data_IF_232323761253
#
_entry.id   IF_232323761253
#
_cell.length_a   1.000
_cell.length_b   1.000
_cell.length_c   1.000
_cell.angle_alpha   90.00
_cell.angle_beta   90.00
_cell.angle_gamma   90.00
#
_symmetry.space_group_name_H-M   'P 1'
#
loop_
_entity.id
_entity.type
_entity.pdbx_description
1 polymer ?
#
# COMPACT_ATOMS: atom_id res chain seq x y z
N UNK A 1 24.89 11.06 -23.18
CA UNK A 1 25.48 11.59 -21.59
C UNK A 1 24.08 12.25 -21.18
N UNK A 2 23.77 11.35 -19.63
CA UNK A 2 24.44 10.51 -18.93
C UNK A 2 23.34 9.85 -18.58
N UNK A 3 23.47 8.25 -17.78
CA UNK A 3 24.73 8.17 -17.27
C UNK A 3 23.69 7.94 -16.03
N UNK A 4 22.53 7.38 -15.63
CA UNK A 4 22.07 7.62 -14.63
C UNK A 4 21.19 5.97 -14.07
N UNK A 5 22.21 5.52 -13.85
CA UNK A 5 22.72 4.71 -12.85
C UNK A 5 21.19 3.97 -11.77
N UNK A 6 21.36 2.20 -11.72
CA UNK A 6 20.04 2.32 -10.81
C UNK A 6 20.14 2.29 -9.58
N UNK A 7 19.03 2.46 -9.04
CA UNK A 7 18.31 2.66 -8.13
C UNK A 7 17.06 2.20 -7.74
N UNK A 8 16.64 1.04 -7.78
CA UNK A 8 14.98 0.72 -7.24
C UNK A 8 14.19 1.46 -7.36
N UNK A 9 12.99 0.97 -8.02
CA UNK A 9 11.86 1.63 -8.75
C UNK A 9 11.22 1.96 -7.66
N UNK A 10 11.03 3.65 -6.83
CA UNK A 10 9.68 4.00 -6.62
C UNK A 10 9.38 5.68 -7.27
N UNK A 11 8.93 5.09 -8.77
CA UNK A 11 8.51 6.36 -9.16
C UNK A 11 7.74 7.42 -8.80
N UNK A 12 8.52 8.86 -8.69
CA UNK A 12 7.80 10.18 -8.04
C UNK A 12 5.48 10.02 -8.07
N UNK A 13 5.57 9.35 -8.88
CA UNK A 13 4.14 9.15 -9.06
C UNK A 13 3.97 7.93 -8.13
N UNK A 14 4.21 7.28 -7.99
CA UNK A 14 4.08 6.15 -7.29
C UNK A 14 4.07 6.62 -5.53
N UNK A 15 5.00 7.78 -5.03
CA UNK A 15 5.06 8.25 -3.79
C UNK A 15 3.97 9.63 -3.90
N UNK A 16 4.00 9.94 -4.67
CA UNK A 16 2.85 11.51 -5.51
C UNK A 16 0.90 10.78 -5.08
N UNK A 17 0.57 9.46 -5.49
CA UNK A 17 -0.39 8.72 -4.89
C UNK A 17 -0.18 8.09 -3.77
N UNK A 18 0.12 8.13 -3.50
CA UNK A 18 0.55 7.51 -1.60
C UNK A 18 0.44 8.84 -1.06
N UNK A 19 0.86 10.13 -1.18
CA UNK A 19 0.51 11.16 -0.97
C UNK A 19 -1.12 11.49 -0.79
N UNK A 20 -1.28 11.58 -2.13
CA UNK A 20 -2.70 11.83 -2.25
C UNK A 20 -3.77 11.13 -1.40
N UNK A 21 -3.81 9.76 -1.60
CA UNK A 21 -4.46 9.01 -0.72
C UNK A 21 -4.34 8.78 0.61
N UNK A 22 -3.72 9.02 1.19
CA UNK A 22 -3.16 9.58 2.69
C UNK A 22 -4.00 11.01 3.12
N UNK A 23 -4.16 11.89 2.50
CA UNK A 23 -4.74 12.78 2.73
C UNK A 23 -5.96 13.04 2.53
N UNK A 24 -6.58 11.65 1.50
CA UNK A 24 -7.61 11.32 1.34
C UNK A 24 -8.19 10.70 2.56
N UNK A 25 -7.17 9.67 3.17
CA UNK A 25 -7.75 8.79 4.43
C UNK A 25 -7.98 10.20 5.33
N UNK A 26 -7.00 10.67 5.58
CA UNK A 26 -7.00 12.25 6.43
C UNK A 26 -8.02 12.46 6.92
N UNK A 27 -9.04 13.09 5.33
CA UNK A 27 -10.61 12.83 5.73
C UNK A 27 -11.39 12.14 5.88
N UNK A 28 -11.23 10.73 6.06
CA UNK A 28 -12.07 10.03 6.44
C UNK A 28 -12.35 9.00 5.16
N UNK A 29 -11.98 8.95 4.49
CA UNK A 29 -11.93 8.11 2.94
C UNK A 29 -11.04 6.55 3.00
N UNK A 30 -11.60 5.62 3.56
CA UNK A 30 -10.84 4.45 3.79
C UNK A 30 -10.97 3.77 2.51
N UNK A 31 -11.48 4.10 0.87
CA UNK A 31 -11.04 3.58 -0.50
C UNK A 31 -10.11 4.03 -1.20
N UNK A 32 -9.62 5.40 -0.46
CA UNK A 32 -8.40 6.03 -1.09
C UNK A 32 -7.33 4.78 -0.59
N UNK A 33 -7.06 3.97 0.37
CA UNK A 33 -5.96 2.99 0.88
C UNK A 33 -6.41 1.68 0.19
N UNK A 34 -7.57 1.39 -0.19
CA UNK A 34 -7.96 0.41 -0.85
C UNK A 34 -7.35 0.59 -2.56
N UNK A 35 -7.65 1.73 -3.16
CA UNK A 35 -7.20 2.51 -4.70
C UNK A 35 -5.82 2.14 -4.69
N UNK A 36 -4.51 2.71 -3.37
CA UNK A 36 -3.46 2.71 -3.23
C UNK A 36 -2.96 0.81 -3.46
N UNK A 37 -4.05 -0.01 -2.79
CA UNK A 37 -3.42 -1.19 -2.96
C UNK A 37 -3.91 -2.15 -4.29
N UNK A 38 -4.97 -1.76 -4.95
CA UNK A 38 -4.95 -2.25 -6.24
C UNK A 38 -3.99 -1.26 -7.02
N UNK A 39 -3.78 -0.18 -7.07
CA UNK A 39 -2.74 0.48 -7.60
C UNK A 39 -0.99 -0.33 -7.69
N UNK A 40 -0.63 -0.72 -6.17
CA UNK A 40 0.80 -1.79 -6.18
C UNK A 40 0.61 -2.83 -6.68
N UNK A 41 -1.22 -3.66 -6.55
CA UNK A 41 -1.19 -4.88 -7.07
C UNK A 41 -1.25 -4.57 -8.58
N UNK A 42 -1.49 -3.66 -9.12
CA UNK A 42 -1.40 -3.67 -10.97
C UNK A 42 -0.47 -3.09 -11.37
N UNK A 43 0.92 -2.06 -10.51
CA UNK A 43 1.55 -1.54 -11.15
C UNK A 43 1.21 -0.67 -11.91
N UNK A 44 -0.02 0.30 -11.11
CA UNK A 44 -0.41 1.37 -12.48
C UNK A 44 -0.07 2.61 -11.63
N UNK A 45 -0.37 4.07 -11.89
CA UNK A 45 0.50 5.71 -11.76
C UNK A 45 1.87 5.04 -12.11
N UNK A 46 2.61 5.01 -12.55
CA UNK A 46 3.69 4.67 -12.07
C UNK A 46 4.85 4.12 -10.91
N UNK A 47 3.67 3.09 -10.20
CA UNK A 47 4.01 2.32 -9.24
C UNK A 47 4.36 0.85 -10.22
N UNK A 48 5.33 0.25 -9.43
CA UNK A 48 5.76 -0.73 -9.75
C UNK A 48 4.78 -2.39 -8.77
N UNK A 49 4.22 -3.19 -9.56
CA UNK A 49 3.77 -4.38 -9.56
C UNK A 49 4.47 -4.65 -7.78
N UNK A 50 4.05 -4.42 -6.87
CA UNK A 50 4.05 -4.60 -5.63
C UNK A 50 3.43 -5.07 -4.16
N UNK A 51 3.59 -6.76 -4.71
CA UNK A 51 2.39 -7.72 -3.76
C UNK A 51 2.67 -7.20 -2.11
N UNK A 52 3.68 -7.28 -1.54
CA UNK A 52 4.00 -6.32 -0.45
C UNK A 52 3.28 -4.94 -0.13
N UNK A 53 3.60 -4.52 -0.65
CA UNK A 53 2.43 -2.75 -0.69
C UNK A 53 1.37 -3.13 -0.99
N UNK A 54 0.82 -3.77 -1.87
CA UNK A 54 -0.47 -4.09 -1.98
C UNK A 54 -1.25 -4.41 -0.85
N UNK A 55 -0.89 -5.54 -0.27
CA UNK A 55 -0.94 -6.59 0.64
C UNK A 55 -1.30 -5.53 1.82
N UNK A 56 0.09 -4.67 2.32
CA UNK A 56 -0.16 -3.94 3.67
C UNK A 56 -1.03 -2.78 3.05
N UNK A 57 -1.70 -1.78 2.36
CA UNK A 57 -2.30 -1.10 2.18
C UNK A 57 -3.74 -1.71 2.29
N UNK A 58 -4.17 -3.11 1.72
CA UNK A 58 -5.39 -3.67 1.70
C UNK A 58 -5.86 -4.22 3.13
N UNK A 59 -4.39 -4.51 4.26
CA UNK A 59 -4.61 -5.08 5.03
C UNK A 59 -4.94 -3.67 6.11
N UNK A 60 -4.90 -2.73 5.58
CA UNK A 60 -4.64 -0.82 6.28
C UNK A 60 -6.59 -0.82 6.56
N UNK A 61 -6.55 -0.75 5.28
CA UNK A 61 -7.94 -0.48 4.77
C UNK A 61 -8.96 -1.44 5.16
N UNK A 62 -8.70 -2.79 5.46
CA UNK A 62 -9.60 -4.25 6.10
C UNK A 62 -10.08 -4.05 7.79
N UNK A 63 -8.70 -3.39 7.92
CA UNK A 63 -8.34 -2.80 9.71
C UNK A 63 -9.50 -1.76 9.88
N UNK A 64 -9.87 -0.92 8.97
CA UNK A 64 -10.75 0.32 9.30
C UNK A 64 -12.31 -0.24 8.74
N UNK A 65 -12.02 -1.29 8.25
CA UNK A 65 -13.67 -1.80 7.65
C UNK A 65 -14.43 -1.87 6.50
N UNK A 66 -13.47 -1.43 5.59
CA UNK A 66 -13.48 -1.86 4.41
C UNK A 66 -13.69 -3.02 3.94
N UNK A 67 -14.72 -3.84 4.19
CA UNK A 67 -14.49 -5.78 3.43
C UNK A 67 -14.37 -5.64 2.29
N UNK A 68 -14.41 -5.13 1.08
CA UNK A 68 -13.83 -5.27 -0.10
C UNK A 68 -12.28 -5.61 -0.49
N UNK A 69 -11.30 -4.53 0.65
CA UNK A 69 -9.88 -4.52 0.93
C UNK A 69 -9.79 -6.23 1.74
N UNK A 70 -10.16 -6.83 2.24
CA UNK A 70 -10.25 -8.02 2.96
C UNK A 70 -10.02 -8.60 2.28
N UNK A 71 -11.01 -8.87 0.98
CA UNK A 71 -11.18 -10.15 -0.34
C UNK A 71 -9.76 -9.66 -0.62
N UNK A 72 -10.12 -8.52 -1.54
CA UNK A 72 -8.25 -8.10 -2.19
C UNK A 72 -6.59 -8.66 -1.43
N UNK A 73 -6.92 -8.33 -0.04
CA UNK A 73 -6.12 -8.69 0.61
C UNK A 73 -5.69 -10.48 0.93
N UNK A 74 -6.58 -11.16 1.15
CA UNK A 74 -6.72 -12.63 0.76
C UNK A 74 -6.13 -13.26 -0.76
N UNK A 75 -6.84 -12.31 -2.02
CA UNK A 75 -6.48 -12.62 -3.64
C UNK A 75 -5.37 -12.49 -3.60
N UNK A 76 -4.42 -11.26 -3.39
CA UNK A 76 -3.28 -10.96 -3.28
C UNK A 76 -2.43 -11.83 -1.94
N UNK A 77 -2.70 -12.71 -1.09
CA UNK A 77 -2.28 -13.19 -0.24
C UNK A 77 -1.81 -14.95 -1.07
N UNK A 78 -2.54 -14.77 -1.80
CA UNK A 78 -2.29 -16.04 -2.37
C UNK A 78 -1.25 -16.42 -3.56
N UNK A 79 -1.22 -15.37 -4.20
CA UNK A 79 0.15 -15.03 -5.00
C UNK A 79 1.67 -14.99 -3.81
N UNK A 80 1.45 -15.16 -2.92
CA UNK A 80 2.13 -14.54 -2.21
C UNK A 80 3.04 -15.82 -1.28
N UNK A 81 4.25 -15.52 -0.77
CA UNK A 81 4.91 -16.51 0.18
C UNK A 81 4.39 -16.32 1.79
N UNK A 82 4.58 -16.86 2.84
CA UNK A 82 4.44 -16.76 3.88
C UNK A 82 5.46 -15.55 4.33
N UNK A 83 6.35 -15.23 4.21
CA UNK A 83 7.78 -14.83 4.46
C UNK A 83 7.32 -13.34 4.15
N UNK A 84 6.81 -12.95 2.99
CA UNK A 84 5.85 -11.89 2.14
C UNK A 84 5.00 -11.16 3.10
N UNK A 85 3.73 -11.97 3.33
CA UNK A 85 2.96 -11.75 3.93
C UNK A 85 3.19 -11.44 5.43
N UNK A 86 3.77 -12.21 5.88
CA UNK A 86 4.84 -11.52 7.22
C UNK A 86 5.53 -10.22 7.49
N UNK A 87 6.10 -10.17 6.16
CA UNK A 87 6.45 -8.66 5.98
C UNK A 87 5.59 -7.48 5.62
N UNK A 88 4.57 -7.95 4.97
CA UNK A 88 3.66 -6.76 4.44
C UNK A 88 2.54 -6.79 5.58
N UNK A 89 1.98 -7.50 6.62
CA UNK A 89 1.66 -7.44 7.63
C UNK A 89 2.50 -6.69 8.77
N UNK A 90 3.68 -7.00 9.21
CA UNK A 90 5.11 -6.38 10.07
C UNK A 90 5.21 -4.78 9.43
N UNK A 91 4.56 -4.39 8.23
CA UNK A 91 4.73 -3.14 7.95
C UNK A 91 3.52 -1.97 7.79
N UNK A 92 2.60 -2.93 7.04
CA UNK A 92 0.98 -2.65 8.14
C UNK A 92 0.65 -2.12 9.61
N UNK A 93 1.33 -2.99 10.29
CA UNK A 93 0.76 -2.87 12.33
C UNK A 93 1.92 -1.83 12.29
N UNK A 94 3.48 -1.44 11.90
CA UNK A 94 4.12 -0.65 12.11
C UNK A 94 3.53 0.69 11.39
N UNK A 95 3.20 0.55 10.58
CA UNK A 95 2.28 2.29 9.60
C UNK A 95 0.99 2.09 10.39
N UNK A 96 0.41 1.63 11.38
CA UNK A 96 -0.95 1.69 11.98
C UNK A 96 -0.34 2.19 13.09
N UNK A 97 0.43 2.18 13.58
CA UNK A 97 0.91 2.47 15.18
C UNK A 97 1.86 3.58 15.25
N UNK A 98 2.62 3.97 13.67
CA UNK A 98 3.45 5.73 13.20
C UNK A 98 2.07 6.59 13.21
N UNK A 99 1.37 6.07 12.29
CA UNK A 99 -0.02 6.73 11.95
C UNK A 99 -1.01 7.04 12.74
N UNK A 100 -1.01 6.43 13.70
CA UNK A 100 -1.57 6.45 15.53
C UNK A 100 -1.13 7.40 15.91
N UNK A 101 0.15 8.26 15.59
CA UNK A 101 0.88 9.01 16.82
C UNK A 101 0.74 10.08 15.76
N UNK A 102 0.33 10.53 14.40
CA UNK A 102 0.18 11.46 13.14
C UNK A 102 -1.10 11.86 13.49
N UNK A 103 -2.04 11.40 14.39
CA UNK A 103 -3.67 11.41 14.25
C UNK A 103 -3.87 12.10 15.79
N UNK A 104 -2.61 12.71 16.63
CA UNK A 104 -3.09 12.91 17.73
C UNK A 104 -2.41 14.23 18.23
#
# INVERSE_FOLDING_TARGET
>A
MEGGNGTIIQGEEAAALVARCLAAYERGSVDALYDLGVAFSTGSHGTVCDMIEAHKWFNIAASKGHEEASWCRADVSDEMTAREIAEAQRRARKWLADGSRRAA
#
